data_IF_325076088522
#
_entry.id   IF_325076088522
#
_cell.length_a   1.000
_cell.length_b   1.000
_cell.length_c   1.000
_cell.angle_alpha   90.00
_cell.angle_beta   90.00
_cell.angle_gamma   90.00
#
_symmetry.space_group_name_H-M   'P 1'
#
loop_
_entity.id
_entity.type
_entity.pdbx_description
1 polymer ?
#
# COMPACT_ATOMS: atom_id res chain seq x y z
N UNK A 1 -24.45 4.50 -20.56
CA UNK A 1 -24.11 5.31 -19.43
C UNK A 1 -23.74 4.98 -18.34
N UNK A 2 -22.00 5.21 -18.33
CA UNK A 2 -21.05 3.97 -17.84
C UNK A 2 -20.89 4.96 -16.34
N UNK A 3 -21.22 4.35 -15.53
CA UNK A 3 -21.24 5.06 -13.69
C UNK A 3 -19.91 4.61 -13.67
N UNK A 4 -19.41 6.00 -13.69
CA UNK A 4 -17.77 6.51 -13.39
C UNK A 4 -17.94 6.52 -11.64
N UNK A 5 -17.58 5.11 -11.11
CA UNK A 5 -18.15 5.27 -9.45
C UNK A 5 -16.82 6.09 -9.23
N UNK A 6 -16.85 7.28 -8.38
CA UNK A 6 -15.64 8.37 -8.57
C UNK A 6 -14.84 7.39 -6.96
N UNK A 7 -13.22 6.79 -7.58
CA UNK A 7 -12.76 5.78 -6.43
C UNK A 7 -12.49 7.06 -5.32
N UNK A 8 -13.38 6.60 -4.26
CA UNK A 8 -13.44 7.05 -2.92
C UNK A 8 -11.81 7.62 -2.13
N UNK A 9 -11.24 8.53 -2.22
CA UNK A 9 -9.81 8.63 -1.61
C UNK A 9 -10.14 8.94 0.09
N UNK A 10 -9.84 8.52 0.67
CA UNK A 10 -9.96 8.62 2.15
C UNK A 10 -8.57 9.13 2.75
N UNK A 11 -8.63 10.05 3.30
CA UNK A 11 -7.49 10.91 4.08
C UNK A 11 -7.28 10.49 5.49
N UNK A 12 -5.74 10.74 5.88
CA UNK A 12 -5.36 10.18 6.95
C UNK A 12 -3.77 10.98 6.92
N UNK A 13 -3.52 11.13 8.43
CA UNK A 13 -2.11 12.06 8.91
C UNK A 13 -1.50 10.78 10.15
N UNK A 14 -0.46 10.18 9.28
CA UNK A 14 0.55 9.60 10.24
C UNK A 14 1.66 10.89 10.85
N UNK A 15 1.51 10.52 11.98
CA UNK A 15 2.09 11.02 13.52
C UNK A 15 3.27 10.18 13.69
N UNK A 16 4.08 10.81 13.97
CA UNK A 16 5.76 10.59 14.42
C UNK A 16 5.07 11.05 16.14
N UNK A 17 5.02 9.95 17.20
CA UNK A 17 4.91 10.27 18.68
C UNK A 17 6.55 10.73 19.64
N UNK A 18 7.42 10.83 18.65
CA UNK A 18 8.56 11.19 19.69
C UNK A 18 8.67 12.29 18.88
N UNK A 19 9.45 12.49 17.44
CA UNK A 19 9.35 13.88 17.17
C UNK A 19 8.81 15.22 16.22
N UNK A 20 7.30 14.44 16.53
CA UNK A 20 5.69 15.13 16.24
C UNK A 20 5.91 15.71 14.76
N UNK A 21 6.64 15.42 14.53
CA UNK A 21 6.74 15.42 12.63
C UNK A 21 5.39 14.22 12.16
N UNK A 22 4.28 15.37 11.16
CA UNK A 22 3.57 14.43 10.60
C UNK A 22 3.45 14.58 8.79
N UNK A 23 2.83 13.59 8.48
CA UNK A 23 2.52 13.17 7.10
C UNK A 23 1.19 12.80 6.79
N UNK A 24 1.17 13.47 5.84
CA UNK A 24 -0.03 13.49 5.06
C UNK A 24 -0.59 12.38 4.25
N UNK A 25 -1.68 11.49 4.17
CA UNK A 25 -1.78 11.05 3.08
C UNK A 25 -2.88 10.71 2.82
N UNK A 26 -3.33 9.48 1.82
CA UNK A 26 -4.72 9.51 1.45
C UNK A 26 -4.59 7.83 0.78
N UNK A 27 -5.85 7.21 1.15
CA UNK A 27 -5.93 5.67 0.57
C UNK A 27 -7.05 5.77 -0.68
N UNK A 28 -6.29 5.19 -1.59
CA UNK A 28 -7.62 5.02 -2.99
C UNK A 28 -8.20 3.79 -3.49
N UNK A 29 -9.44 3.48 -3.14
CA UNK A 29 -9.82 2.53 -4.17
C UNK A 29 -9.32 2.28 -5.21
N UNK A 30 -9.15 1.34 -6.07
CA UNK A 30 -8.81 0.51 -7.40
C UNK A 30 -9.54 -0.35 -7.46
N UNK A 31 -9.59 -1.12 -8.75
CA UNK A 31 -10.37 -1.89 -9.16
C UNK A 31 -9.91 -3.77 -8.45
N UNK A 32 -8.52 -3.41 -8.26
CA UNK A 32 -7.81 -4.66 -7.64
C UNK A 32 -7.23 -4.36 -6.27
N UNK A 33 -7.36 -3.04 -5.70
CA UNK A 33 -6.72 -2.94 -4.85
C UNK A 33 -6.58 -1.90 -4.09
N UNK A 34 -5.75 -1.30 -3.47
CA UNK A 34 -5.77 -0.28 -2.73
C UNK A 34 -4.45 0.24 -2.96
N UNK A 35 -4.19 1.86 -3.35
CA UNK A 35 -3.21 2.84 -3.23
C UNK A 35 -3.24 3.83 -2.31
N UNK A 36 -1.53 3.56 -1.47
CA UNK A 36 -1.53 4.79 -0.31
C UNK A 36 -0.76 5.34 -0.88
N UNK A 37 -1.06 6.91 -0.57
CA UNK A 37 -0.09 7.90 -1.15
C UNK A 37 0.06 8.70 -0.25
N UNK A 38 1.29 9.65 -0.07
CA UNK A 38 1.65 10.18 0.70
C UNK A 38 2.39 11.88 0.32
N UNK A 39 1.76 12.67 0.87
CA UNK A 39 2.08 14.54 0.55
C UNK A 39 3.57 14.71 0.29
N UNK A 40 4.07 14.71 -0.85
CA UNK A 40 5.36 15.07 -1.32
C UNK A 40 6.40 13.55 -1.61
N UNK A 41 5.57 12.75 -1.70
CA UNK A 41 6.19 11.24 -2.38
C UNK A 41 5.52 10.84 -3.57
N UNK A 42 5.93 9.87 -4.24
CA UNK A 42 5.72 9.84 -5.62
C UNK A 42 6.43 8.49 -6.35
N UNK A 43 6.26 8.10 -7.45
CA UNK A 43 6.61 6.56 -8.28
C UNK A 43 7.58 7.79 -8.93
N UNK A 44 8.37 6.85 -10.05
CA UNK A 44 9.55 7.48 -11.33
C UNK A 44 8.18 7.57 -12.46
N UNK A 45 7.42 6.87 -12.55
CA UNK A 45 6.34 6.98 -13.38
C UNK A 45 5.22 7.74 -13.37
N UNK A 46 5.11 8.82 -12.95
CA UNK A 46 3.96 9.24 -12.46
C UNK A 46 4.02 10.78 -12.41
N UNK A 47 3.04 11.60 -13.13
CA UNK A 47 3.43 13.00 -12.49
C UNK A 47 3.61 13.44 -10.62
N UNK A 48 4.26 14.79 -10.64
CA UNK A 48 4.24 15.05 -9.26
C UNK A 48 2.64 15.19 -8.88
N UNK A 49 2.93 14.23 -7.01
CA UNK A 49 1.60 14.57 -6.56
C UNK A 49 0.29 13.26 -6.86
N UNK A 50 0.49 12.71 -8.03
CA UNK A 50 -0.67 11.44 -9.17
C UNK A 50 0.23 10.15 -8.43
N UNK A 51 1.89 9.93 -8.21
CA UNK A 51 2.15 8.45 -7.93
C UNK A 51 1.67 7.82 -6.50
N UNK A 52 1.39 6.87 -6.34
CA UNK A 52 1.02 5.87 -4.91
C UNK A 52 2.99 5.36 -4.82
N UNK A 53 2.92 5.50 -3.33
CA UNK A 53 4.14 4.45 -3.23
C UNK A 53 3.74 3.21 -2.26
N UNK A 54 2.61 3.05 -2.02
CA UNK A 54 2.11 1.20 -1.99
C UNK A 54 1.33 0.96 -2.43
N UNK A 55 1.49 -0.19 -3.33
CA UNK A 55 -0.15 -0.34 -3.24
C UNK A 55 -0.22 -1.97 -2.96
N UNK A 56 -1.51 -2.34 -2.54
CA UNK A 56 -1.96 -3.46 -1.56
C UNK A 56 -3.14 -3.80 -2.91
N UNK A 57 -2.97 -5.35 -3.63
CA UNK A 57 -3.81 -5.59 -4.50
C UNK A 57 -3.84 -7.05 -4.87
N UNK A 58 -4.83 -7.99 -5.27
CA UNK A 58 -5.00 -9.12 -5.29
C UNK A 58 -4.50 -9.24 -6.79
N UNK A 59 -3.69 -9.86 -7.64
CA UNK A 59 -3.02 -10.63 -8.94
C UNK A 59 -2.70 -11.60 -9.17
N UNK A 60 -3.36 -12.74 -10.07
CA UNK A 60 -3.39 -14.19 -10.04
C UNK A 60 -3.67 -14.66 -8.71
N UNK A 61 -4.71 -14.74 -7.56
CA UNK A 61 -5.36 -14.79 -6.63
C UNK A 61 -3.98 -14.69 -5.74
N UNK A 62 -3.17 -14.48 -5.72
CA UNK A 62 -2.45 -13.90 -4.67
C UNK A 62 -2.55 -12.54 -3.82
N UNK A 63 -2.28 -12.19 -3.05
CA UNK A 63 -2.49 -10.82 -2.05
C UNK A 63 -0.91 -10.61 -2.12
N UNK A 64 -0.50 -9.06 -2.80
CA UNK A 64 0.62 -9.13 -2.69
C UNK A 64 0.90 -7.27 -2.11
N UNK A 65 2.14 -6.96 -1.76
CA UNK A 65 2.07 -5.76 -1.31
C UNK A 65 3.19 -5.14 -2.33
N UNK A 66 3.06 -3.95 -3.12
CA UNK A 66 4.61 -3.34 -3.86
C UNK A 66 4.56 -2.22 -2.97
N UNK A 67 6.09 -1.53 -3.12
CA UNK A 67 6.40 -0.23 -2.59
C UNK A 67 7.10 0.08 -3.74
N UNK A 68 7.10 1.13 -3.88
CA UNK A 68 8.07 2.23 -4.61
C UNK A 68 8.95 3.05 -3.51
N UNK A 69 9.76 2.56 -2.96
CA UNK A 69 10.66 3.44 -2.15
C UNK A 69 11.60 4.37 -2.32
N UNK A 70 12.29 4.02 -4.15
CA UNK A 70 12.74 5.15 -4.12
C UNK A 70 12.21 5.61 -5.88
N UNK A 71 11.92 7.17 -5.63
CA UNK A 71 11.62 7.57 -6.58
C UNK A 71 12.86 7.51 -8.15
N UNK A 72 13.53 7.54 -7.86
CA UNK A 72 14.66 7.36 -9.01
C UNK A 72 14.28 5.62 -9.62
N UNK A 73 13.82 4.95 -9.13
CA UNK A 73 13.73 3.84 -9.90
C UNK A 73 12.33 3.82 -10.41
N UNK A 74 12.32 3.07 -11.67
CA UNK A 74 10.65 3.15 -12.37
C UNK A 74 10.00 1.82 -11.68
N UNK A 75 10.99 0.40 -11.62
CA UNK A 75 10.55 -0.69 -11.22
C UNK A 75 10.02 -0.78 -9.79
N UNK A 76 9.05 -1.24 -9.19
CA UNK A 76 9.25 -1.37 -7.54
C UNK A 76 10.27 -1.87 -6.95
N UNK A 77 10.66 -1.39 -5.50
CA UNK A 77 11.56 -1.71 -4.86
C UNK A 77 11.74 -3.07 -4.34
N UNK A 78 10.12 -3.26 -4.50
CA UNK A 78 10.06 -4.82 -3.32
C UNK A 78 8.42 -5.16 -3.90
N UNK A 79 8.27 -6.11 -3.41
CA UNK A 79 6.37 -7.00 -4.41
C UNK A 79 6.85 -7.95 -2.95
N UNK A 80 6.00 -8.22 -2.30
CA UNK A 80 6.10 -8.99 -1.27
C UNK A 80 4.47 -9.95 -1.16
N UNK A 81 4.15 -10.98 -1.54
CA UNK A 81 3.27 -11.91 -1.75
C UNK A 81 2.86 -12.10 0.03
N UNK A 82 1.82 -12.11 0.01
CA UNK A 82 1.05 -12.13 1.91
C UNK A 82 0.30 -13.89 1.83
N UNK A 83 0.48 -14.69 0.90
CA UNK A 83 0.32 -15.38 0.82
C UNK A 83 0.77 -16.61 2.59
N UNK A 84 1.93 -16.04 2.94
CA UNK A 84 2.46 -16.74 4.29
C UNK A 84 1.79 -16.16 5.61
N UNK A 85 1.08 -15.20 5.30
CA UNK A 85 0.17 -14.27 6.16
C UNK A 85 -0.79 -14.70 6.62
N UNK A 86 -1.70 -16.06 5.82
CA UNK A 86 -2.79 -16.71 5.77
C UNK A 86 -3.10 -16.90 6.94
N UNK A 87 -3.83 -16.88 7.92
CA UNK A 87 -4.22 -16.93 9.34
C UNK A 87 -4.64 -18.27 9.58
N UNK A 88 -4.86 -19.48 8.27
CA UNK A 88 -5.07 -20.87 8.50
C UNK A 88 -3.21 -21.47 9.03
N UNK A 89 -2.43 -21.15 8.41
CA UNK A 89 -0.76 -21.28 8.10
C UNK A 89 -0.46 -20.96 9.71
N UNK A 90 -1.39 -20.22 10.77
CA UNK A 90 -0.57 -20.05 12.28
C UNK A 90 -0.53 -21.13 13.02
N UNK A 91 0.57 -21.55 13.25
CA UNK A 91 1.17 -22.64 14.31
C UNK A 91 0.73 -22.77 15.28
N UNK A 92 -0.02 -23.38 16.13
CA UNK A 92 -0.27 -23.40 18.10
C UNK A 92 1.00 -23.73 18.47
N UNK A 93 1.42 -22.85 19.13
CA UNK A 93 2.56 -23.83 19.78
C UNK A 93 2.00 -24.56 21.14
N UNK A 94 2.24 -25.76 21.32
CA UNK A 94 1.77 -26.39 22.21
C UNK A 94 2.57 -26.73 23.30
N UNK A 95 2.38 -25.51 24.41
CA UNK A 95 3.39 -25.94 25.65
C UNK A 95 3.17 -26.93 25.96
N UNK A 96 4.02 -28.09 25.93
CA UNK A 96 4.10 -29.47 27.11
C UNK A 96 5.44 -29.77 26.71
N UNK A 97 6.01 -29.28 27.73
CA UNK A 97 7.39 -30.03 28.28
C UNK A 97 7.50 -29.63 29.56
#
# INVERSE_FOLDING_TARGET
>A
MTNQIAHQKLPFILKDSVSQQSVRGKVAHINNGLEIYFDGYGNYSCEPTSGSTILIEVFEQSLRVIIWGDIQQEDPTHVIELDGAREALRVKINEYN
#
